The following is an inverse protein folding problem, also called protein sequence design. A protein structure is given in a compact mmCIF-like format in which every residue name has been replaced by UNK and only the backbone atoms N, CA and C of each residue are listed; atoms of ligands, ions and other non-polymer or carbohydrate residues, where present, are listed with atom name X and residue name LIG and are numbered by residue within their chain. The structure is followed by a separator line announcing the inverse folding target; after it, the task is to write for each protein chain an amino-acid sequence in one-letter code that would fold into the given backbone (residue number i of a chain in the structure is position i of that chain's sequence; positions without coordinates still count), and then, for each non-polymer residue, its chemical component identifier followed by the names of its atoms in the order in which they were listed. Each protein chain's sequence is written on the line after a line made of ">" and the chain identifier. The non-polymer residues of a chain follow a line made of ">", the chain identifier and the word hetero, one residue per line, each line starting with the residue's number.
data_IF_171119733798
#
_entry.id   IF_171119733798
#
_cell.length_a   1.000
_cell.length_b   1.000
_cell.length_c   1.000
_cell.angle_alpha   90.00
_cell.angle_beta   90.00
_cell.angle_gamma   90.00
#
_symmetry.space_group_name_H-M   'P 1'
#
loop_
_entity.id
_entity.type
_entity.pdbx_description
1 polymer ?
#
# COMPACT_ATOMS: atom_id res chain seq x y z
N UNK A 1 16.00 -21.02 -37.04
CA UNK A 1 15.88 -21.33 -35.94
C UNK A 1 16.69 -19.80 -35.24
N UNK A 2 17.94 -19.34 -35.89
CA UNK A 2 18.88 -18.34 -34.84
C UNK A 2 18.55 -16.87 -35.10
N UNK A 3 18.20 -16.95 -36.58
CA UNK A 3 17.04 -15.25 -36.63
C UNK A 3 16.14 -15.00 -35.92
N UNK A 4 15.28 -16.16 -36.14
CA UNK A 4 13.84 -15.59 -35.03
C UNK A 4 13.98 -15.69 -33.25
N UNK A 5 15.21 -15.74 -33.30
CA UNK A 5 15.77 -16.32 -31.39
C UNK A 5 15.91 -14.63 -31.27
N UNK A 6 16.96 -14.11 -31.88
CA UNK A 6 17.96 -12.84 -32.16
C UNK A 6 16.49 -11.71 -32.42
N UNK A 7 15.88 -11.87 -33.33
CA UNK A 7 14.60 -10.79 -33.45
C UNK A 7 13.04 -10.74 -31.92
N UNK A 8 13.42 -11.73 -31.81
CA UNK A 8 12.49 -11.88 -30.38
C UNK A 8 13.06 -11.20 -29.64
N UNK A 9 14.75 -11.56 -28.99
CA UNK A 9 15.41 -10.65 -27.85
C UNK A 9 15.39 -9.48 -28.66
N UNK A 10 15.77 -9.08 -29.62
CA UNK A 10 15.62 -6.84 -30.08
C UNK A 10 14.14 -6.45 -29.60
N UNK A 11 13.02 -7.39 -29.93
CA UNK A 11 12.06 -6.72 -30.38
C UNK A 11 11.17 -6.67 -28.24
N UNK A 12 11.79 -7.55 -27.67
CA UNK A 12 11.68 -8.06 -26.33
C UNK A 12 12.60 -7.03 -25.50
N UNK A 13 13.70 -6.55 -25.76
CA UNK A 13 14.26 -5.01 -25.72
C UNK A 13 13.54 -3.89 -25.74
N UNK A 14 13.20 -3.93 -26.92
CA UNK A 14 12.52 -2.53 -27.23
C UNK A 14 10.96 -2.59 -26.13
N UNK A 15 10.49 -3.55 -26.19
CA UNK A 15 9.25 -3.50 -25.45
C UNK A 15 9.27 -3.15 -24.31
N UNK A 16 9.99 -3.72 -23.44
CA UNK A 16 10.93 -3.58 -21.86
C UNK A 16 11.28 -1.61 -22.08
N UNK A 17 12.40 -1.57 -22.82
CA UNK A 17 12.40 0.32 -22.69
C UNK A 17 11.33 0.90 -22.62
N UNK A 18 10.02 0.73 -24.10
CA UNK A 18 9.00 0.88 -23.90
C UNK A 18 7.95 1.29 -22.80
N UNK A 19 7.67 0.44 -22.06
CA UNK A 19 7.17 0.23 -21.24
C UNK A 19 7.68 0.77 -20.10
N UNK A 20 9.15 0.52 -19.94
CA UNK A 20 9.67 1.68 -18.64
C UNK A 20 9.68 3.17 -18.95
N UNK A 21 9.84 3.17 -19.75
CA UNK A 21 9.69 4.90 -20.63
C UNK A 21 8.00 5.30 -20.16
N UNK A 22 6.94 4.34 -20.38
CA UNK A 22 5.51 4.58 -20.60
C UNK A 22 5.48 4.99 -18.92
N UNK A 23 5.92 4.10 -18.25
CA UNK A 23 5.40 4.05 -17.10
C UNK A 23 6.40 5.23 -16.02
N UNK A 24 7.64 5.88 -16.29
CA UNK A 24 7.77 6.45 -15.87
C UNK A 24 7.49 8.21 -16.49
N UNK A 25 7.07 8.37 -17.57
CA UNK A 25 6.30 9.43 -17.93
C UNK A 25 4.87 9.49 -17.19
N UNK A 26 3.87 8.26 -16.91
CA UNK A 26 2.94 8.22 -16.06
C UNK A 26 3.22 8.53 -14.63
N UNK A 27 4.23 8.19 -14.10
CA UNK A 27 4.78 8.56 -12.88
C UNK A 27 4.70 9.86 -12.62
N UNK A 28 5.17 10.83 -13.92
CA UNK A 28 5.68 12.26 -13.60
C UNK A 28 4.59 13.02 -13.86
N UNK A 29 3.10 12.61 -14.68
CA UNK A 29 2.41 12.95 -14.99
C UNK A 29 1.14 12.60 -13.87
N UNK A 30 1.25 11.88 -12.83
CA UNK A 30 0.11 11.75 -12.19
C UNK A 30 0.88 12.21 -10.94
N UNK A 31 2.52 12.26 -10.47
CA UNK A 31 3.61 13.16 -9.87
C UNK A 31 2.71 15.07 -9.67
N UNK A 32 2.88 15.27 -11.30
CA UNK A 32 2.55 16.73 -11.31
C UNK A 32 0.32 17.03 -11.02
N UNK A 33 -0.63 16.10 -11.39
CA UNK A 33 -1.42 15.63 -11.08
C UNK A 33 -2.16 15.97 -9.73
N UNK A 34 -1.38 14.75 -8.65
CA UNK A 34 -0.80 15.10 -7.26
C UNK A 34 -0.70 16.24 -6.98
N UNK A 35 0.39 17.37 -7.13
CA UNK A 35 0.89 18.47 -6.59
C UNK A 35 -0.21 19.26 -6.94
N UNK A 36 -0.87 19.75 -8.37
CA UNK A 36 -1.51 20.50 -8.55
C UNK A 36 -3.17 20.23 -7.72
N UNK A 37 -3.62 18.92 -7.28
CA UNK A 37 -4.20 18.54 -6.60
C UNK A 37 -4.37 18.28 -4.99
N UNK A 38 -2.63 18.81 -4.65
CA UNK A 38 -3.02 19.35 -3.64
C UNK A 38 -2.68 18.07 -2.62
N UNK A 39 -2.13 18.12 -1.26
CA UNK A 39 -1.88 17.35 -0.38
C UNK A 39 -2.83 17.06 0.37
N UNK A 40 -4.08 18.03 0.32
CA UNK A 40 -5.41 17.59 1.13
C UNK A 40 -6.09 16.58 0.14
N UNK A 41 -5.77 15.93 -0.63
CA UNK A 41 -6.35 15.09 -1.38
C UNK A 41 -5.99 13.73 -0.39
N UNK A 42 -4.32 13.56 -0.25
CA UNK A 42 -3.67 12.37 0.37
C UNK A 42 -4.45 12.38 2.15
N UNK A 43 -4.36 13.95 2.75
CA UNK A 43 -5.10 13.75 4.03
C UNK A 43 -6.35 13.43 4.09
N UNK A 44 -7.87 13.40 3.13
CA UNK A 44 -9.10 12.97 2.80
C UNK A 44 -8.70 11.18 2.77
N UNK A 45 -8.22 11.16 1.47
CA UNK A 45 -7.30 9.54 1.64
C UNK A 45 -7.01 8.89 3.05
N UNK A 46 -6.19 9.25 3.78
CA UNK A 46 -5.96 9.24 4.88
C UNK A 46 -7.09 8.86 5.90
N UNK A 47 -8.12 10.17 6.03
CA UNK A 47 -9.33 10.12 6.71
C UNK A 47 -10.14 9.08 6.33
N UNK A 48 -10.41 8.56 4.80
CA UNK A 48 -11.31 7.57 4.42
C UNK A 48 -10.36 5.94 4.91
N UNK A 49 -9.15 5.93 5.12
CA UNK A 49 -8.79 4.81 5.39
C UNK A 49 -8.50 4.41 7.04
N UNK A 50 -8.69 5.32 7.50
CA UNK A 50 -8.79 5.59 9.07
C UNK A 50 -10.46 5.29 9.22
N UNK A 51 -11.60 5.43 8.57
CA UNK A 51 -12.77 5.22 8.79
C UNK A 51 -13.03 3.53 7.79
N UNK A 52 -12.33 3.17 7.02
CA UNK A 52 -12.15 1.54 6.84
C UNK A 52 -11.95 0.83 7.52
N UNK A 53 -10.75 1.49 8.21
CA UNK A 53 -9.74 0.58 9.41
C UNK A 53 -10.81 0.14 10.42
N UNK A 54 -11.50 1.50 11.17
CA UNK A 54 -12.66 1.67 11.99
C UNK A 54 -13.46 0.47 11.66
N UNK A 55 -14.32 1.22 10.72
CA UNK A 55 -15.46 -0.20 10.40
C UNK A 55 -15.22 -1.57 10.06
N UNK A 56 -13.82 -1.90 9.49
CA UNK A 56 -13.31 -3.33 9.61
C UNK A 56 -13.34 -3.54 11.05
N UNK A 57 -12.41 -3.15 12.08
CA UNK A 57 -12.38 -3.23 13.06
C UNK A 57 -13.58 -3.46 13.81
N UNK A 58 -14.74 -2.61 13.86
CA UNK A 58 -15.70 -2.26 14.44
C UNK A 58 -16.52 -3.74 14.14
N UNK A 59 -16.23 -4.29 12.64
CA UNK A 59 -17.12 -5.75 12.64
C UNK A 59 -16.38 -6.89 12.61
N UNK A 60 -14.89 -6.78 13.57
CA UNK A 60 -13.84 -7.85 13.50
C UNK A 60 -14.21 -8.50 14.94
N UNK A 61 -14.87 -9.80 14.93
CA UNK A 61 -15.12 -10.06 16.27
C UNK A 61 -13.57 -10.16 17.17
N UNK A 62 -12.34 -9.98 16.94
CA UNK A 62 -11.34 -9.13 17.65
C UNK A 62 -10.67 -8.28 17.87
N UNK A 63 -12.39 -7.41 18.43
CA UNK A 63 -12.04 -6.00 18.50
C UNK A 63 -11.65 -6.20 20.09
N UNK A 64 -10.40 -5.60 20.09
CA UNK A 64 -10.10 -5.25 21.70
C UNK A 64 -10.33 -4.51 22.28
N UNK A 65 -11.90 -3.81 22.71
CA UNK A 65 -12.23 -2.93 23.85
C UNK A 65 -10.94 -2.04 24.78
N UNK A 66 -9.90 -2.16 24.47
CA UNK A 66 -8.97 -1.52 25.64
C UNK A 66 -9.93 -0.71 26.86
N UNK A 67 -10.21 -1.83 27.95
CA UNK A 67 -10.75 -1.79 29.00
C UNK A 67 -10.46 -0.38 29.85
N UNK A 68 -11.19 0.52 30.07
CA UNK A 68 -10.19 1.89 30.91
C UNK A 68 -10.39 1.31 32.12
N UNK A 69 -8.92 0.49 31.92
CA UNK A 69 -8.40 0.39 33.99
C UNK A 69 -7.58 -0.58 33.78
N UNK A 70 -6.40 -0.68 35.07
CA UNK A 70 -5.79 -1.07 35.11
C UNK A 70 -5.17 -2.69 35.24
N UNK A 71 -6.07 -3.42 34.48
CA UNK A 71 -6.04 -5.04 34.55
C UNK A 71 -5.99 -5.53 33.02
N UNK A 72 -4.66 -4.58 32.51
CA UNK A 72 -3.76 -5.72 31.55
C UNK A 72 -3.05 -6.71 32.11
N UNK A 73 -3.58 -7.53 32.75
CA UNK A 73 -2.84 -8.94 33.09
C UNK A 73 -2.64 -9.93 32.12
N UNK A 74 -1.35 -8.85 31.89
CA UNK A 74 -0.01 -9.72 30.77
C UNK A 74 0.98 -9.66 31.15
N UNK A 75 1.39 -9.46 32.29
CA UNK A 75 2.00 -9.82 32.88
C UNK A 75 2.67 -10.68 33.98
N UNK A 76 2.89 -11.29 34.73
CA UNK A 76 4.10 -11.97 35.67
C UNK A 76 3.25 -12.60 37.18
N UNK A 77 2.01 -13.09 36.99
CA UNK A 77 1.21 -13.50 38.54
C UNK A 77 1.04 -15.07 38.25
N UNK A 78 1.65 -16.10 36.92
CA UNK A 78 1.47 -17.67 36.76
C UNK A 78 2.86 -18.40 36.27
N UNK A 79 3.92 -17.30 37.32
CA UNK A 79 5.21 -18.11 36.96
C UNK A 79 5.96 -18.17 38.77
N UNK A 80 4.76 -17.36 39.66
CA UNK A 80 5.76 -18.24 41.20
C UNK A 80 4.42 -18.64 41.77
N UNK A 81 4.47 -19.90 41.97
CA UNK A 81 4.40 -21.04 42.85
C UNK A 81 4.83 -22.29 42.63
#
# INVERSE_FOLDING_TARGET
>A
KQRFLVEKAEQSRQANVIGVEGDARTADLIGKALDEAGGDLIELRRIEAADGIANQLSKSRNSVYLPHGPQMLLNITDAMQ
#
